data_IF_170865128056
#
_entry.id   IF_170865128056
#
_cell.length_a   1.000
_cell.length_b   1.000
_cell.length_c   1.000
_cell.angle_alpha   90.00
_cell.angle_beta   90.00
_cell.angle_gamma   90.00
#
_symmetry.space_group_name_H-M   'P 1'
#
loop_
_entity.id
_entity.type
_entity.pdbx_description
1 polymer ?
#
# COMPACT_ATOMS: atom_id res chain seq x y z
N UNK A 1 12.74 -25.97 -35.80
CA UNK A 1 11.24 -25.95 -34.68
C UNK A 1 12.09 -27.04 -33.85
N UNK A 2 12.19 -28.18 -33.66
CA UNK A 2 12.28 -28.71 -32.19
C UNK A 2 13.84 -28.24 -31.51
N UNK A 3 14.32 -27.99 -31.72
CA UNK A 3 16.09 -26.56 -31.01
C UNK A 3 15.50 -25.27 -30.70
N UNK A 4 14.35 -24.78 -31.00
CA UNK A 4 13.86 -23.81 -30.75
C UNK A 4 12.76 -24.35 -29.05
N UNK A 5 12.02 -25.31 -29.34
CA UNK A 5 11.53 -25.20 -28.43
C UNK A 5 12.03 -26.12 -26.92
N UNK A 6 13.78 -26.48 -27.14
CA UNK A 6 14.39 -27.24 -25.94
C UNK A 6 14.93 -25.76 -25.63
N UNK A 7 15.55 -24.87 -25.85
CA UNK A 7 16.21 -23.55 -26.00
C UNK A 7 14.94 -22.83 -25.23
N UNK A 8 13.39 -22.78 -25.16
CA UNK A 8 12.72 -22.27 -24.41
C UNK A 8 12.39 -22.95 -23.28
N UNK A 9 12.30 -23.45 -23.31
CA UNK A 9 11.93 -25.17 -21.57
C UNK A 9 13.26 -24.93 -21.10
N UNK A 10 14.61 -24.80 -21.45
CA UNK A 10 15.52 -24.54 -20.55
C UNK A 10 15.65 -23.27 -20.09
N UNK A 11 15.27 -22.45 -20.28
CA UNK A 11 15.34 -20.67 -19.89
C UNK A 11 13.63 -20.91 -19.55
N UNK A 12 12.69 -21.21 -19.42
CA UNK A 12 11.69 -21.43 -18.06
C UNK A 12 12.01 -22.08 -17.19
N UNK A 13 12.48 -23.29 -17.18
CA UNK A 13 13.30 -23.50 -16.43
C UNK A 13 14.51 -22.96 -14.86
N UNK A 14 14.59 -22.45 -15.54
CA UNK A 14 15.94 -21.39 -15.50
C UNK A 14 15.32 -20.11 -14.76
N UNK A 15 14.07 -19.71 -14.82
CA UNK A 15 13.26 -18.57 -14.35
C UNK A 15 12.20 -18.84 -12.95
N UNK A 16 11.74 -20.34 -13.86
CA UNK A 16 10.58 -20.66 -12.43
C UNK A 16 11.43 -21.34 -10.99
N UNK A 17 12.81 -21.73 -11.26
CA UNK A 17 13.62 -22.08 -10.32
C UNK A 17 13.76 -21.03 -8.61
N UNK A 18 14.42 -19.69 -9.20
CA UNK A 18 14.60 -18.76 -8.05
C UNK A 18 13.15 -18.66 -7.62
N UNK A 19 12.04 -18.20 -8.33
CA UNK A 19 10.74 -17.82 -7.75
C UNK A 19 10.22 -19.29 -6.83
N UNK A 20 10.66 -20.17 -6.57
CA UNK A 20 10.45 -20.57 -5.37
C UNK A 20 11.03 -20.42 -4.46
N UNK A 21 12.48 -20.47 -4.51
CA UNK A 21 13.31 -20.01 -3.40
C UNK A 21 13.16 -18.78 -3.04
N UNK A 22 12.53 -17.90 -4.03
CA UNK A 22 12.32 -16.44 -2.95
C UNK A 22 10.99 -16.69 -2.22
N UNK A 23 9.77 -17.56 -2.29
CA UNK A 23 8.68 -17.16 -1.71
C UNK A 23 8.76 -17.82 -0.13
N UNK A 24 9.84 -19.09 -0.12
CA UNK A 24 10.11 -19.43 0.88
C UNK A 24 10.80 -18.64 2.03
N UNK A 25 11.88 -18.04 1.35
CA UNK A 25 12.54 -17.27 1.92
C UNK A 25 11.93 -15.89 2.41
N UNK A 26 11.38 -15.23 1.99
CA UNK A 26 10.67 -14.31 2.41
C UNK A 26 9.64 -14.66 3.61
N UNK A 27 8.68 -15.64 3.23
CA UNK A 27 8.15 -15.86 4.31
C UNK A 27 8.74 -16.26 5.46
N UNK A 28 9.82 -16.83 5.91
CA UNK A 28 10.43 -16.67 6.80
C UNK A 28 11.00 -15.15 7.56
N UNK A 29 11.71 -14.21 6.83
CA UNK A 29 11.90 -13.02 6.51
C UNK A 29 10.46 -11.93 7.39
N UNK A 30 9.38 -12.48 6.88
CA UNK A 30 8.40 -11.52 7.40
C UNK A 30 7.51 -11.74 9.02
N UNK A 31 8.12 -12.92 9.21
CA UNK A 31 7.83 -13.59 10.30
C UNK A 31 8.96 -13.16 11.65
N UNK A 32 10.23 -13.32 11.29
CA UNK A 32 11.34 -12.95 12.36
C UNK A 32 11.15 -11.50 12.53
N UNK A 33 10.72 -10.48 11.46
CA UNK A 33 10.74 -8.84 11.31
C UNK A 33 9.60 -8.24 12.33
N UNK A 34 8.15 -9.10 12.20
CA UNK A 34 7.06 -9.16 12.72
C UNK A 34 7.08 -9.90 14.28
N UNK A 35 8.00 -11.32 14.68
CA UNK A 35 8.39 -11.69 16.05
C UNK A 35 9.10 -9.99 16.73
N UNK A 36 10.39 -9.67 16.48
CA UNK A 36 11.16 -8.50 16.83
C UNK A 36 10.38 -7.28 16.87
N UNK A 37 9.32 -7.17 16.36
CA UNK A 37 8.15 -5.88 16.02
C UNK A 37 7.26 -6.13 17.56
N UNK A 38 6.89 -7.40 18.04
CA UNK A 38 6.01 -7.76 18.74
C UNK A 38 7.09 -7.55 19.83
N UNK A 39 8.34 -8.02 20.16
CA UNK A 39 9.49 -8.00 21.47
C UNK A 39 9.66 -6.67 21.46
N UNK A 40 9.98 -5.87 20.94
CA UNK A 40 9.78 -4.07 21.14
C UNK A 40 9.00 -3.69 21.33
N UNK A 41 7.38 -3.57 20.77
CA UNK A 41 6.10 -3.40 21.66
C UNK A 41 6.29 -3.95 23.02
N UNK A 42 6.45 -5.02 23.16
CA UNK A 42 6.63 -5.64 25.01
C UNK A 42 7.79 -5.83 25.76
N UNK A 43 8.77 -4.69 25.30
CA UNK A 43 10.07 -4.11 26.11
C UNK A 43 9.52 -2.96 26.51
N UNK A 44 8.93 -2.01 25.45
CA UNK A 44 8.28 -0.54 25.23
C UNK A 44 7.18 -0.61 26.30
N UNK A 45 5.99 -1.71 26.98
CA UNK A 45 5.31 -1.80 27.89
C UNK A 45 6.04 -2.00 29.30
N UNK A 46 7.22 -2.67 28.96
CA UNK A 46 7.64 -3.18 30.49
C UNK A 46 8.45 -1.98 30.73
N UNK A 47 9.09 -0.99 29.65
CA UNK A 47 9.83 0.13 30.25
C UNK A 47 8.76 1.12 31.10
N UNK A 48 7.86 1.46 30.13
CA UNK A 48 6.42 2.00 30.77
C UNK A 48 6.14 1.70 32.38
N UNK A 49 6.27 0.48 32.23
CA UNK A 49 5.66 -0.31 33.80
C UNK A 49 7.22 -0.01 35.19
N UNK A 50 8.06 -0.04 34.74
CA UNK A 50 9.19 0.06 35.35
C UNK A 50 9.72 1.19 35.87
N UNK A 51 9.26 2.27 34.99
CA UNK A 51 9.24 4.06 35.01
C UNK A 51 7.97 4.28 35.66
N UNK A 52 6.97 3.56 35.75
CA UNK A 52 5.70 4.18 36.61
C UNK A 52 6.20 3.58 38.09
N UNK A 53 6.86 2.40 38.44
CA UNK A 53 6.64 2.02 39.61
C UNK A 53 7.81 2.62 40.81
N UNK A 54 8.92 3.56 39.78
CA UNK A 54 9.77 4.06 40.49
C UNK A 54 8.76 5.25 40.77
N UNK A 55 9.48 5.12 42.12
CA UNK A 55 9.11 6.54 43.61
C UNK A 55 10.38 6.96 44.57
N UNK A 56 10.22 8.20 44.91
CA UNK A 56 11.23 9.11 45.76
C UNK A 56 12.18 8.21 46.57
N UNK A 57 11.55 6.90 46.92
CA UNK A 57 12.82 6.21 47.62
C UNK A 57 13.09 5.32 47.01
N UNK A 58 12.92 4.80 45.81
CA UNK A 58 13.44 4.05 45.09
C UNK A 58 15.38 4.32 44.34
N UNK A 59 15.70 3.38 44.24
CA UNK A 59 17.26 3.45 43.62
C UNK A 59 17.29 3.41 42.12
N UNK A 60 17.71 4.55 41.36
CA UNK A 60 17.94 4.42 40.20
C UNK A 60 18.56 3.82 39.71
N UNK A 61 19.96 3.27 40.33
CA UNK A 61 20.53 1.73 39.89
C UNK A 61 19.32 0.68 39.19
N UNK A 62 18.90 0.16 40.48
CA UNK A 62 17.67 -0.83 40.59
C UNK A 62 16.86 -0.64 39.05
N UNK A 63 16.34 0.37 38.76
CA UNK A 63 15.44 0.82 37.81
C UNK A 63 16.57 0.52 36.72
N UNK A 64 17.76 1.09 36.78
CA UNK A 64 18.83 1.25 35.13
C UNK A 64 18.79 -0.49 34.74
N UNK A 65 18.59 -1.20 35.93
CA UNK A 65 19.09 -2.77 35.77
C UNK A 65 17.75 -3.13 35.28
N UNK A 66 16.39 -3.37 36.02
CA UNK A 66 15.25 -3.74 35.15
C UNK A 66 15.30 -3.33 33.81
N UNK A 67 15.85 -2.15 33.16
CA UNK A 67 15.68 -1.31 32.34
C UNK A 67 16.52 -2.31 31.29
N UNK A 68 17.38 -2.50 31.77
CA UNK A 68 18.55 -3.56 30.73
C UNK A 68 18.27 -4.62 30.98
N UNK A 69 17.26 -5.28 31.94
CA UNK A 69 17.09 -6.54 31.48
C UNK A 69 15.98 -7.07 30.49
N UNK A 70 15.10 -5.93 30.59
CA UNK A 70 13.83 -5.52 29.50
C UNK A 70 14.64 -5.86 28.38
N UNK A 71 15.66 -4.80 27.94
CA UNK A 71 15.95 -4.54 26.72
C UNK A 71 16.93 -5.86 26.19
N UNK A 72 17.85 -6.50 27.27
CA UNK A 72 18.91 -7.91 26.83
C UNK A 72 18.99 -8.51 25.74
N UNK A 73 17.40 -9.20 25.88
CA UNK A 73 16.96 -10.22 24.50
C UNK A 73 16.91 -9.63 23.19
N UNK A 74 16.58 -8.28 22.94
CA UNK A 74 16.08 -7.71 21.78
C UNK A 74 18.08 -7.03 21.75
N UNK A 75 18.83 -6.13 22.10
CA UNK A 75 19.51 -5.84 21.88
C UNK A 75 20.92 -6.72 21.52
N UNK A 76 20.44 -8.22 22.05
CA UNK A 76 21.41 -9.58 22.09
C UNK A 76 21.15 -9.51 20.27
N UNK A 77 19.97 -9.61 19.89
CA UNK A 77 19.42 -9.70 18.53
C UNK A 77 19.89 -8.49 17.50
N UNK A 78 19.83 -7.29 18.12
CA UNK A 78 20.06 -6.07 17.02
C UNK A 78 21.12 -5.46 17.22
N UNK A 79 22.12 -6.13 17.98
CA UNK A 79 23.80 -5.57 18.35
C UNK A 79 23.09 -4.33 19.07
N UNK A 80 22.63 -3.54 20.46
CA UNK A 80 22.83 -2.78 20.84
C UNK A 80 23.05 -3.23 21.95
N UNK A 81 23.89 -1.95 22.82
CA UNK A 81 23.55 -1.75 24.51
C UNK A 81 22.59 -1.68 24.69
N UNK A 82 22.07 -2.58 25.92
CA UNK A 82 20.89 -2.86 26.83
C UNK A 82 20.70 -1.60 27.94
N UNK A 83 21.83 -1.13 28.55
CA UNK A 83 22.23 -0.23 29.51
C UNK A 83 21.59 1.17 28.97
N UNK A 84 22.01 1.39 27.24
CA UNK A 84 21.95 2.77 26.71
C UNK A 84 20.55 3.11 25.98
N UNK A 85 19.54 4.32 26.21
CA UNK A 85 18.60 4.04 25.41
C UNK A 85 19.36 4.99 23.71
N UNK A 86 20.31 5.26 24.21
CA UNK A 86 20.41 6.30 22.81
C UNK A 86 21.46 5.15 22.11
N UNK A 87 21.86 3.69 22.40
CA UNK A 87 21.72 2.79 21.35
C UNK A 87 20.53 1.96 20.90
N UNK A 88 19.50 2.33 21.81
CA UNK A 88 18.21 1.32 21.83
C UNK A 88 17.65 2.24 20.60
N UNK A 89 17.74 3.37 20.44
CA UNK A 89 16.63 4.04 19.68
C UNK A 89 17.03 3.86 18.11
N UNK A 90 18.74 4.73 17.87
CA UNK A 90 19.18 3.95 16.47
C UNK A 90 18.20 2.87 16.08
N UNK A 91 18.58 1.69 16.59
CA UNK A 91 18.50 0.55 16.34
C UNK A 91 16.83 0.15 15.93
N UNK A 92 16.16 0.74 16.66
CA UNK A 92 14.58 0.57 16.63
C UNK A 92 14.15 1.49 15.33
N UNK A 93 14.97 2.12 14.65
CA UNK A 93 14.62 2.99 13.12
C UNK A 93 15.12 2.00 12.69
N UNK A 94 16.28 1.49 12.52
CA UNK A 94 16.91 0.54 11.01
C UNK A 94 15.93 -1.07 11.33
N UNK A 95 15.37 -1.19 12.29
CA UNK A 95 14.34 -2.14 12.28
C UNK A 95 12.99 -1.54 11.65
N UNK A 96 12.72 -0.59 12.13
CA UNK A 96 11.28 0.65 11.50
C UNK A 96 11.45 0.52 9.82
N UNK A 97 12.90 0.77 9.00
CA UNK A 97 12.80 0.63 8.12
C UNK A 97 13.09 -0.68 7.18
N UNK A 98 13.38 -1.69 8.28
CA UNK A 98 12.90 -3.30 7.86
C UNK A 98 11.49 -3.50 7.48
N UNK A 99 10.60 -3.00 8.44
CA UNK A 99 9.20 -3.21 8.88
C UNK A 99 8.49 -2.39 7.53
N UNK A 100 9.26 -1.47 7.26
CA UNK A 100 8.57 -0.34 5.71
C UNK A 100 8.85 -1.45 4.66
N UNK A 101 10.18 -2.12 4.69
CA UNK A 101 10.35 -3.49 3.45
C UNK A 101 8.74 -4.43 3.25
N UNK A 102 8.51 -4.82 4.48
CA UNK A 102 7.55 -5.42 4.24
C UNK A 102 6.08 -5.30 4.21
N UNK A 103 5.77 -3.90 3.74
CA UNK A 103 4.52 -3.53 3.34
C UNK A 103 3.29 -3.31 4.35
N UNK A 104 3.87 -3.15 5.75
CA UNK A 104 2.71 -3.50 7.08
C UNK A 104 2.55 -2.26 7.56
N UNK A 105 1.55 -1.48 7.14
CA UNK A 105 1.66 -0.04 7.72
C UNK A 105 0.81 -0.12 9.12
N UNK A 106 0.67 -1.37 9.31
CA UNK A 106 -0.15 -1.29 10.40
C UNK A 106 0.74 -1.20 11.86
N UNK A 107 2.06 -2.39 11.42
CA UNK A 107 2.90 -2.50 12.34
C UNK A 107 4.03 -1.66 12.35
N UNK A 108 4.41 -0.78 11.22
CA UNK A 108 5.49 0.35 11.02
C UNK A 108 4.62 1.64 11.91
N UNK A 109 3.65 2.02 12.03
CA UNK A 109 2.72 2.47 12.16
C UNK A 109 2.62 2.90 13.98
N UNK A 110 2.10 1.19 14.34
CA UNK A 110 2.30 1.18 15.35
C UNK A 110 3.86 1.56 16.27
N UNK A 111 4.69 1.28 15.37
CA UNK A 111 5.81 0.97 16.20
C UNK A 111 6.54 2.44 16.38
N UNK A 112 6.14 2.94 15.22
CA UNK A 112 6.95 4.51 15.62
C UNK A 112 6.10 5.31 16.45
N UNK A 113 4.63 5.15 16.98
CA UNK A 113 4.04 5.89 18.15
C UNK A 113 4.45 5.17 19.22
N UNK A 114 4.44 3.83 19.81
CA UNK A 114 5.25 3.36 20.78
C UNK A 114 6.86 3.80 20.90
N UNK A 115 7.28 3.82 20.14
CA UNK A 115 8.80 4.85 20.06
C UNK A 115 8.93 6.07 20.32
N UNK A 116 7.82 7.02 20.17
CA UNK A 116 7.21 8.29 20.33
C UNK A 116 6.78 8.68 22.05
N UNK A 117 6.26 7.70 22.09
CA UNK A 117 5.69 7.66 23.70
C UNK A 117 6.50 7.25 24.40
N UNK A 118 7.25 6.37 24.06
CA UNK A 118 8.55 5.50 24.91
C UNK A 118 9.72 6.52 25.66
N UNK A 119 9.98 7.19 24.34
CA UNK A 119 10.61 8.67 24.65
C UNK A 119 10.21 9.84 25.05
N UNK A 120 8.73 10.30 25.02
CA UNK A 120 8.25 11.26 26.07
C UNK A 120 8.00 10.96 27.35
N UNK A 121 8.03 9.09 27.67
CA UNK A 121 8.00 9.09 28.53
C UNK A 121 9.24 8.96 29.53
N UNK A 122 10.29 8.99 28.84
CA UNK A 122 11.97 8.78 29.82
C UNK A 122 12.29 9.86 29.74
N UNK A 123 11.76 11.01 29.13
CA UNK A 123 12.50 12.67 29.23
C UNK A 123 11.80 12.86 30.43
N UNK A 124 9.96 12.69 31.00
CA UNK A 124 9.33 13.03 31.86
C UNK A 124 9.93 12.52 33.16
N UNK A 125 10.14 11.30 32.77
CA UNK A 125 10.60 10.14 34.22
C UNK A 125 12.07 11.22 34.89
N UNK A 126 13.02 11.85 33.55
CA UNK A 126 14.64 12.14 33.70
C UNK A 126 13.99 14.08 34.40
N UNK A 127 13.42 14.18 33.76
CA UNK A 127 12.92 15.57 34.48
C UNK A 127 12.37 15.55 35.68
N UNK A 128 11.26 14.66 36.22
CA UNK A 128 10.95 14.41 37.43
C UNK A 128 11.67 13.80 38.61
N UNK A 129 12.36 13.00 37.98
CA UNK A 129 13.20 12.53 39.44
C UNK A 129 14.76 12.42 39.47
N UNK A 130 15.10 12.91 37.78
CA UNK A 130 16.74 13.01 37.52
C UNK A 130 17.59 13.81 38.06
N UNK A 131 17.17 15.39 38.69
CA UNK A 131 17.79 16.13 39.53
C UNK A 131 19.48 16.36 39.31
N UNK A 132 20.23 15.14 39.96
CA UNK A 132 21.33 15.06 39.88
C UNK A 132 22.31 13.91 38.91
N UNK A 133 21.55 13.55 37.89
CA UNK A 133 21.88 13.52 36.65
C UNK A 133 22.53 11.72 36.83
N UNK A 134 22.67 11.49 38.06
CA UNK A 134 22.38 9.72 37.83
C UNK A 134 21.64 8.66 37.38
N UNK A 135 20.74 9.05 36.50
CA UNK A 135 19.67 8.33 35.54
C UNK A 135 20.96 8.44 33.99
N UNK A 136 21.97 6.90 34.06
CA UNK A 136 22.83 7.17 32.90
C UNK A 136 22.25 6.44 31.72
N UNK A 137 20.77 5.88 31.63
CA UNK A 137 20.14 5.35 30.46
C UNK A 137 20.06 6.07 29.29
N UNK A 138 20.05 7.62 29.46
CA UNK A 138 19.79 8.11 28.59
C UNK A 138 21.47 9.35 28.42
N UNK A 139 22.22 8.89 28.88
CA UNK A 139 23.63 10.12 28.38
C UNK A 139 24.37 9.41 27.46
N UNK A 140 25.08 10.87 26.60
CA UNK A 140 25.01 10.38 25.24
C UNK A 140 26.91 9.93 25.37
N UNK A 141 27.47 10.12 26.69
CA UNK A 141 28.64 9.77 26.99
C UNK A 141 28.33 8.01 26.87
N UNK A 142 28.93 7.50 25.70
CA UNK A 142 28.92 5.90 25.21
C UNK A 142 28.11 5.13 24.45
N UNK A 143 27.60 6.42 23.47
CA UNK A 143 26.91 5.45 21.74
C UNK A 143 27.85 4.94 21.44
N UNK A 144 27.74 3.77 21.18
CA UNK A 144 28.38 3.14 20.37
C UNK A 144 28.77 3.41 18.95
N UNK A 145 30.28 3.49 18.25
CA UNK A 145 30.12 3.89 16.91
C UNK A 145 29.26 3.06 16.19
N UNK A 146 28.95 1.96 16.03
CA UNK A 146 27.91 1.10 15.33
C UNK A 146 26.42 2.38 15.42
N UNK A 147 26.04 2.81 16.42
CA UNK A 147 24.62 3.18 16.81
C UNK A 147 25.04 4.48 16.03
N UNK A 148 26.20 5.34 15.68
CA UNK A 148 25.98 6.75 15.49
C UNK A 148 26.31 6.66 13.60
N UNK A 149 26.52 5.38 12.60
CA UNK A 149 26.16 4.78 12.09
C UNK A 149 25.09 4.64 11.20
N UNK A 150 24.46 3.87 12.50
CA UNK A 150 22.89 3.83 11.96
C UNK A 150 22.46 5.44 12.01
N UNK A 151 22.75 6.01 12.77
CA UNK A 151 22.01 7.16 13.36
C UNK A 151 21.80 8.40 11.93
N UNK A 152 23.48 8.19 10.98
CA UNK A 152 23.56 8.76 9.73
C UNK A 152 23.15 8.59 8.91
N UNK A 153 22.64 6.39 8.43
CA UNK A 153 22.50 6.14 7.50
C UNK A 153 20.88 6.23 7.75
N UNK A 154 19.90 6.61 8.88
CA UNK A 154 18.57 6.65 8.81
C UNK A 154 18.31 8.50 9.04
N UNK A 155 19.64 8.63 9.26
CA UNK A 155 18.95 10.62 8.48
C UNK A 155 19.06 10.80 7.28
N UNK A 156 19.86 9.49 6.73
CA UNK A 156 19.99 9.86 4.67
C UNK A 156 19.08 8.85 3.92
N UNK A 157 18.22 7.96 4.79
CA UNK A 157 17.81 6.55 3.84
C UNK A 157 16.59 6.69 4.46
N UNK A 158 16.07 6.94 5.85
CA UNK A 158 14.69 6.66 6.76
C UNK A 158 14.47 8.10 6.03
N UNK A 159 14.37 9.04 5.82
CA UNK A 159 13.39 9.72 5.55
C UNK A 159 13.27 9.87 4.00
N UNK A 160 13.99 9.40 3.13
CA UNK A 160 13.32 9.22 1.56
C UNK A 160 12.50 8.24 1.68
N UNK A 161 12.91 6.58 2.42
CA UNK A 161 12.14 5.63 3.04
C UNK A 161 10.97 5.63 3.10
N UNK A 162 10.74 6.56 4.67
CA UNK A 162 9.75 7.05 5.07
C UNK A 162 8.62 7.60 4.22
N UNK A 163 8.94 8.71 3.14
CA UNK A 163 8.20 9.47 2.18
C UNK A 163 7.64 8.29 1.04
N UNK A 164 8.94 7.13 0.22
CA UNK A 164 8.44 6.54 -0.12
C UNK A 164 6.89 5.47 0.15
N UNK A 165 7.69 5.30 1.60
CA UNK A 165 6.51 4.54 1.87
C UNK A 165 5.14 5.43 2.41
N UNK A 166 4.91 6.46 2.50
CA UNK A 166 4.05 7.01 2.93
C UNK A 166 3.31 7.62 1.51
N UNK A 167 3.97 7.95 0.46
CA UNK A 167 3.62 7.83 -0.95
C UNK A 167 2.96 6.41 -1.26
N UNK A 168 3.47 5.28 -1.04
CA UNK A 168 2.50 3.93 -1.84
C UNK A 168 1.33 3.56 -1.15
N UNK A 169 0.92 4.20 0.27
CA UNK A 169 0.13 4.68 1.08
C UNK A 169 -0.83 5.44 0.78
N UNK A 170 -2.13 5.21 0.69
CA UNK A 170 -3.11 6.13 0.23
C UNK A 170 -3.40 6.58 1.44
N UNK A 171 -3.32 7.65 2.28
CA UNK A 171 -3.25 7.94 3.78
C UNK A 171 -4.97 8.66 3.68
N UNK A 172 -5.69 8.90 2.60
CA UNK A 172 -7.07 9.35 2.65
C UNK A 172 -7.81 8.52 3.82
N UNK A 173 -7.94 7.38 4.07
CA UNK A 173 -8.66 7.02 5.46
C UNK A 173 -8.10 6.99 7.06
N UNK A 174 -7.57 8.11 7.03
CA UNK A 174 -7.83 8.37 8.42
C UNK A 174 -7.22 8.62 9.53
N UNK A 175 -6.33 7.57 9.32
CA UNK A 175 -5.15 7.15 10.41
C UNK A 175 -4.24 8.23 9.78
N UNK A 176 -4.25 9.36 10.69
CA UNK A 176 -3.25 10.46 10.87
C UNK A 176 -1.69 9.49 11.78
N UNK A 177 -0.38 9.38 11.30
CA UNK A 177 0.41 9.13 12.20
C UNK A 177 1.01 9.79 12.81
N UNK A 178 0.81 11.15 13.04
CA UNK A 178 0.57 12.14 13.49
C UNK A 178 -0.67 12.83 13.78
N UNK A 179 -1.45 13.20 14.98
CA UNK A 179 -2.40 14.43 15.18
C UNK A 179 -1.88 15.73 15.33
N UNK A 180 -1.47 16.52 14.35
CA UNK A 180 -0.94 17.91 14.35
C UNK A 180 -1.71 18.84 15.15
N UNK A 181 -3.12 18.78 15.30
CA UNK A 181 -3.84 19.46 16.08
C UNK A 181 -3.97 19.09 17.69
N UNK A 182 -3.50 17.81 17.89
CA UNK A 182 -3.04 17.85 19.45
C UNK A 182 -1.67 17.81 19.91
N UNK A 183 -0.58 17.74 18.84
CA UNK A 183 0.52 18.45 19.06
C UNK A 183 0.92 20.05 19.58
N UNK A 184 -0.24 20.53 18.47
CA UNK A 184 -0.69 21.95 18.84
C UNK A 184 -0.92 22.49 20.06
N UNK A 185 -2.00 22.02 20.55
CA UNK A 185 -2.58 21.96 21.51
C UNK A 185 -1.46 21.50 23.09
N UNK A 186 -1.02 21.08 23.28
CA UNK A 186 -0.01 20.63 23.89
C UNK A 186 1.02 21.65 24.31
N UNK A 187 1.91 22.46 22.87
CA UNK A 187 2.30 23.57 22.99
C UNK A 187 2.06 24.71 23.68
N UNK A 188 0.36 24.73 23.19
CA UNK A 188 0.13 25.88 23.80
C UNK A 188 -0.61 26.11 25.26
N UNK A 189 -0.90 24.73 25.50
CA UNK A 189 -1.11 24.56 26.48
C UNK A 189 0.50 24.76 28.02
N UNK A 190 1.38 24.13 27.43
CA UNK A 190 2.91 24.33 27.97
C UNK A 190 3.14 25.83 27.93
N UNK A 191 2.82 26.73 27.37
CA UNK A 191 3.55 28.31 27.39
C UNK A 191 2.49 28.95 28.03
N UNK A 192 1.38 28.20 28.68
CA UNK A 192 0.37 29.16 28.99
C UNK A 192 0.36 28.87 30.60
N UNK A 193 1.39 27.86 31.06
CA UNK A 193 1.27 27.22 32.51
C UNK A 193 2.14 28.12 33.33
N UNK A 194 2.57 29.31 32.70
CA UNK A 194 3.48 30.39 33.78
C UNK A 194 2.47 31.53 34.40
N UNK A 195 1.91 32.24 33.52
CA UNK A 195 0.93 33.67 33.58
C UNK A 195 0.17 33.70 34.59
N UNK A 196 0.20 34.07 35.78
CA UNK A 196 -0.52 34.68 36.68
C UNK A 196 -1.68 34.64 36.85
N UNK A 197 -2.34 34.72 37.94
CA UNK A 197 -3.93 34.36 38.72
C UNK A 197 -4.94 34.91 38.93
N UNK A 198 -5.02 36.30 38.46
CA UNK A 198 -5.47 37.48 38.93
C UNK A 198 -6.54 37.89 37.66
N UNK A 199 -6.04 37.95 36.61
CA UNK A 199 -6.71 37.97 35.05
C UNK A 199 -7.89 37.10 35.01
N UNK A 200 -8.15 35.78 35.10
CA UNK A 200 -8.40 34.79 34.93
C UNK A 200 -9.75 34.70 34.17
N UNK A 201 -11.07 35.19 34.64
CA UNK A 201 -12.24 35.28 34.64
C UNK A 201 -12.47 35.97 33.31
N UNK A 202 -11.96 37.05 33.06
CA UNK A 202 -12.13 37.77 32.07
C UNK A 202 -11.94 37.18 30.22
N UNK A 203 -10.51 36.42 30.88
CA UNK A 203 -9.98 35.34 29.81
C UNK A 203 -10.87 34.22 29.24
N UNK A 204 -11.03 33.77 30.35
CA UNK A 204 -12.23 32.50 30.54
C UNK A 204 -13.38 33.15 29.68
N UNK A 205 -13.91 33.89 29.28
CA UNK A 205 -14.75 34.45 28.44
C UNK A 205 -14.60 34.73 27.21
N UNK A 206 -13.59 35.34 27.13
CA UNK A 206 -13.16 35.22 25.66
C UNK A 206 -12.74 34.22 24.88
N UNK A 207 -11.66 33.04 26.05
CA UNK A 207 -11.91 31.86 25.07
C UNK A 207 -13.32 30.88 24.64
N UNK A 208 -14.38 31.11 25.71
CA UNK A 208 -15.66 30.46 25.48
C UNK A 208 -15.80 31.00 23.92
N UNK A 209 -15.80 31.75 23.44
CA UNK A 209 -16.49 33.21 22.06
C UNK A 209 -15.25 31.59 21.18
N UNK A 210 -14.26 32.29 21.25
CA UNK A 210 -13.16 31.53 20.40
C UNK A 210 -13.14 30.48 19.84
N UNK A 211 -13.74 30.03 21.20
CA UNK A 211 -13.79 27.92 21.23
C UNK A 211 -15.29 27.56 20.44
N UNK A 212 -16.53 28.54 20.39
CA UNK A 212 -17.63 28.61 19.58
C UNK A 212 -17.13 28.76 18.83
N UNK A 213 -16.80 29.60 17.69
CA UNK A 213 -16.51 29.72 16.68
C UNK A 213 -15.49 29.09 16.04
N UNK A 214 -14.38 28.79 16.42
CA UNK A 214 -13.21 27.66 15.92
C UNK A 214 -14.04 26.19 15.77
N UNK A 215 -15.48 25.92 16.98
CA UNK A 215 -16.21 24.72 16.67
C UNK A 215 -17.35 24.52 15.43
N UNK A 216 -17.83 25.86 15.28
CA UNK A 216 -18.07 25.95 13.77
C UNK A 216 -17.44 26.06 12.61
N UNK A 217 -16.81 26.25 12.24
CA UNK A 217 -15.54 26.49 11.31
C UNK A 217 -14.91 25.10 11.06
N UNK A 218 -14.69 24.33 12.38
CA UNK A 218 -14.27 22.65 12.33
C UNK A 218 -15.45 21.97 11.53
N UNK A 219 -17.03 22.32 11.85
CA UNK A 219 -17.99 21.91 11.54
C UNK A 219 -18.29 21.77 9.99
N UNK A 220 -18.11 23.26 9.39
CA UNK A 220 -18.29 23.60 8.11
C UNK A 220 -17.12 22.50 7.48
N UNK A 221 -15.58 23.31 7.84
CA UNK A 221 -14.68 22.33 7.07
C UNK A 221 -14.61 20.80 7.23
N UNK A 222 -15.33 20.38 8.52
CA UNK A 222 -15.27 18.18 8.45
C UNK A 222 -16.75 18.26 7.28
N UNK A 223 -17.73 19.24 6.75
CA UNK A 223 -18.68 18.69 6.06
C UNK A 223 -18.31 19.06 4.47
N UNK A 224 -17.11 19.92 4.36
CA UNK A 224 -17.05 20.17 3.17
C UNK A 224 -16.12 19.34 2.35
N UNK A 225 -14.80 18.57 3.62
CA UNK A 225 -14.21 17.49 3.37
C UNK A 225 -14.97 16.14 3.62
N UNK A 226 -16.40 15.82 3.98
CA UNK A 226 -17.18 14.54 4.01
C UNK A 226 -18.07 14.89 2.54
N UNK A 227 -18.00 15.99 1.86
CA UNK A 227 -18.55 16.32 0.68
C UNK A 227 -17.28 15.69 -0.42
N UNK A 228 -15.98 16.09 -0.23
CA UNK A 228 -14.96 16.07 -1.22
C UNK A 228 -15.10 14.29 -1.12
N UNK A 229 -15.06 13.41 0.40
CA UNK A 229 -14.23 12.16 0.00
C UNK A 229 -15.93 11.41 -0.42
N UNK A 230 -17.36 11.99 -0.57
CA UNK A 230 -18.13 11.44 -1.27
C UNK A 230 -18.01 11.75 -2.47
N UNK A 231 -17.83 12.80 -3.17
CA UNK A 231 -17.38 12.59 -4.71
C UNK A 231 -15.90 11.83 -5.00
N UNK A 232 -15.17 12.04 -4.23
CA UNK A 232 -14.51 10.94 -4.45
C UNK A 232 -14.18 9.52 -4.95
N UNK A 233 -15.16 8.72 -3.10
CA UNK A 233 -15.68 7.40 -3.23
C UNK A 233 -16.65 7.40 -4.25
N UNK A 234 -17.50 8.37 -4.83
CA UNK A 234 -18.50 8.28 -6.06
C UNK A 234 -17.62 8.49 -7.56
N UNK A 235 -16.31 8.74 -7.62
CA UNK A 235 -15.44 8.45 -9.21
C UNK A 235 -14.81 7.20 -8.33
N UNK A 236 -14.00 6.60 -7.64
CA UNK A 236 -13.36 5.71 -7.58
C UNK A 236 -14.14 4.47 -7.60
N UNK A 237 -15.75 4.48 -6.68
CA UNK A 237 -16.47 3.33 -6.56
C UNK A 237 -17.43 3.42 -8.10
N UNK A 238 -16.96 4.42 -8.99
CA UNK A 238 -18.11 4.70 -10.25
C UNK A 238 -17.89 3.13 -11.44
N UNK A 239 -17.06 2.33 -11.12
CA UNK A 239 -16.95 1.44 -12.41
C UNK A 239 -17.01 0.40 -10.97
N UNK A 240 -16.51 0.26 -9.69
CA UNK A 240 -16.86 -1.27 -8.90
C UNK A 240 -18.30 -1.74 -9.38
N UNK A 241 -18.83 -2.88 -9.44
CA UNK A 241 -19.86 -3.49 -9.61
C UNK A 241 -20.36 -3.47 -11.06
N UNK A 242 -19.96 -2.98 -12.10
CA UNK A 242 -20.30 -2.69 -13.07
C UNK A 242 -20.16 -4.16 -13.80
N UNK A 243 -21.33 -4.80 -14.24
CA UNK A 243 -21.16 -5.95 -15.28
C UNK A 243 -20.87 -5.86 -16.51
N UNK A 244 -20.37 -5.86 -16.96
CA UNK A 244 -19.54 -6.15 -18.48
C UNK A 244 -20.10 -7.35 -19.13
N UNK A 245 -20.36 -7.76 -19.84
CA UNK A 245 -20.63 -8.83 -21.14
C UNK A 245 -20.47 -8.51 -22.49
N UNK A 246 -19.11 -10.07 -22.36
CA UNK A 246 -18.49 -9.85 -23.77
C UNK A 246 -18.53 -10.86 -24.75
N UNK A 247 -18.37 -11.17 -25.81
CA UNK A 247 -18.04 -11.78 -27.02
C UNK A 247 -16.81 -11.16 -27.49
N UNK A 248 -15.63 -11.83 -27.18
CA UNK A 248 -14.47 -12.02 -28.08
C UNK A 248 -13.75 -13.00 -28.84
N UNK A 249 -13.18 -12.60 -29.62
CA UNK A 249 -12.34 -14.03 -30.65
C UNK A 249 -10.81 -13.47 -30.62
N UNK A 250 -10.03 -14.32 -30.76
CA UNK A 250 -8.98 -13.89 -30.93
C UNK A 250 -7.97 -15.02 -30.31
N UNK A 251 -6.92 -15.32 -29.74
CA UNK A 251 -5.79 -15.80 -29.66
C UNK A 251 -5.57 -16.04 -27.63
N UNK A 252 -5.81 -17.43 -27.38
CA UNK A 252 -5.58 -17.40 -25.89
C UNK A 252 -4.82 -19.03 -25.77
N UNK A 253 -3.69 -18.59 -24.20
CA UNK A 253 -2.90 -19.36 -23.60
C UNK A 253 -3.36 -19.25 -22.11
N UNK A 254 -3.66 -20.70 -21.46
CA UNK A 254 -3.04 -20.67 -20.06
C UNK A 254 -1.74 -20.89 -20.05
N UNK A 255 -0.99 -20.61 -19.31
CA UNK A 255 0.16 -21.03 -18.72
C UNK A 255 0.20 -21.71 -16.79
N UNK A 256 0.03 -23.35 -17.39
CA UNK A 256 -0.75 -23.92 -15.87
C UNK A 256 -2.29 -23.54 -15.47
N UNK A 257 -2.39 -23.48 -14.32
CA UNK A 257 -3.71 -23.74 -13.89
C UNK A 257 -4.02 -22.76 -12.85
N UNK A 258 -3.23 -21.77 -13.61
CA UNK A 258 -3.01 -20.55 -12.63
C UNK A 258 -3.47 -18.99 -13.45
N UNK A 259 -2.64 -19.26 -14.79
CA UNK A 259 -2.14 -17.89 -15.44
C UNK A 259 -3.30 -17.74 -16.98
N UNK A 260 -3.73 -16.65 -16.75
CA UNK A 260 -4.27 -16.70 -18.64
C UNK A 260 -3.85 -15.53 -19.23
N UNK A 261 -3.47 -15.68 -20.64
CA UNK A 261 -3.12 -14.74 -21.28
C UNK A 261 -4.19 -14.53 -22.31
N UNK A 262 -4.70 -14.00 -23.19
CA UNK A 262 -5.39 -13.50 -24.28
C UNK A 262 -5.47 -12.43 -25.07
N UNK A 263 -5.20 -12.52 -26.39
CA UNK A 263 -5.33 -11.14 -26.91
C UNK A 263 -6.19 -11.36 -28.41
N UNK A 264 -6.86 -10.70 -28.70
CA UNK A 264 -7.55 -10.37 -29.78
C UNK A 264 -8.52 -8.95 -30.24
N UNK A 265 -9.82 -9.46 -30.87
CA UNK A 265 -10.50 -8.32 -31.29
C UNK A 265 -12.06 -8.65 -30.68
N UNK A 266 -12.49 -7.66 -30.63
CA UNK A 266 -14.05 -7.76 -30.14
C UNK A 266 -15.02 -7.00 -30.92
N UNK A 267 -16.24 -6.86 -32.08
CA UNK A 267 -16.87 -6.38 -32.72
C UNK A 267 -18.34 -6.55 -31.90
N UNK A 268 -19.17 -5.41 -31.81
CA UNK A 268 -20.39 -5.40 -30.98
C UNK A 268 -21.13 -4.51 -32.32
N UNK A 269 -22.19 -4.67 -32.31
CA UNK A 269 -23.18 -3.58 -32.92
C UNK A 269 -24.10 -3.94 -34.65
N UNK A 270 -22.55 -5.45 -34.94
CA UNK A 270 -22.93 -5.90 -36.36
C UNK A 270 -21.47 -6.69 -37.16
N UNK A 271 -22.08 -7.81 -37.49
CA UNK A 271 -21.27 -8.96 -38.02
C UNK A 271 -20.12 -8.51 -38.75
N UNK A 272 -20.55 -7.19 -39.71
CA UNK A 272 -19.34 -6.79 -41.09
C UNK A 272 -18.91 -5.23 -40.67
N UNK A 273 -18.56 -5.04 -39.05
CA UNK A 273 -17.74 -3.67 -38.50
C UNK A 273 -16.35 -3.92 -38.87
N UNK A 274 -15.68 -5.16 -38.98
CA UNK A 274 -14.23 -5.49 -38.92
C UNK A 274 -14.35 -5.55 -41.08
N UNK A 275 -15.16 -5.94 -41.93
CA UNK A 275 -14.91 -5.76 -43.30
C UNK A 275 -15.18 -4.08 -43.83
N UNK A 276 -16.16 -3.47 -42.76
CA UNK A 276 -16.34 -1.47 -43.06
C UNK A 276 -14.66 -1.34 -42.31
N UNK A 277 -14.04 -1.35 -41.64
CA UNK A 277 -12.86 -0.78 -41.02
C UNK A 277 -11.57 -1.59 -41.87
N UNK A 278 -11.57 -2.61 -42.39
CA UNK A 278 -10.86 -2.66 -43.11
C UNK A 278 -10.58 -2.37 -44.48
N UNK A 279 -11.99 -1.83 -45.32
CA UNK A 279 -12.34 -1.19 -46.01
C UNK A 279 -12.01 -0.22 -46.03
N UNK A 280 -11.62 0.46 -45.24
CA UNK A 280 -11.77 2.16 -44.63
C UNK A 280 -13.05 2.19 -44.36
N UNK A 281 -13.98 1.86 -44.40
CA UNK A 281 -15.35 2.77 -44.13
C UNK A 281 -15.64 2.81 -42.38
N UNK A 282 -15.50 3.89 -41.92
CA UNK A 282 -16.25 3.96 -40.40
C UNK A 282 -17.84 2.86 -40.25
N UNK A 283 -17.98 2.02 -39.63
CA UNK A 283 -18.89 1.24 -39.02
C UNK A 283 -20.22 2.38 -39.12
N UNK A 284 -21.26 1.32 -40.17
CA UNK A 284 -22.47 2.71 -40.42
C UNK A 284 -23.30 2.37 -39.41
N UNK A 285 -23.40 1.60 -38.17
CA UNK A 285 -24.28 1.85 -36.63
C UNK A 285 -23.48 2.69 -35.58
N UNK A 286 -24.49 3.42 -35.13
CA UNK A 286 -24.85 4.31 -34.28
C UNK A 286 -23.96 3.51 -32.55
N UNK A 287 -24.43 2.42 -32.68
CA UNK A 287 -24.06 0.79 -31.74
C UNK A 287 -22.94 -0.01 -32.13
N UNK A 288 -22.13 0.18 -33.56
CA UNK A 288 -21.17 -0.46 -33.83
C UNK A 288 -19.37 0.18 -33.10
N UNK A 289 -18.84 -1.29 -32.54
CA UNK A 289 -17.57 -0.96 -32.36
C UNK A 289 -17.16 -1.84 -32.47
N UNK A 290 -15.67 -1.60 -32.58
CA UNK A 290 -14.39 -2.47 -32.96
C UNK A 290 -13.13 -2.14 -31.99
N UNK A 291 -13.32 -3.47 -31.01
CA UNK A 291 -12.08 -3.38 -30.36
C UNK A 291 -10.95 -4.15 -30.34
N UNK A 292 -9.85 -3.98 -29.95
CA UNK A 292 -8.48 -4.77 -30.14
C UNK A 292 -8.60 -4.90 -28.24
N UNK A 293 -8.20 -6.16 -28.26
CA UNK A 293 -7.95 -5.93 -26.61
C UNK A 293 -6.64 -7.06 -26.36
N UNK A 294 -5.70 -6.91 -24.95
CA UNK A 294 -4.90 -7.92 -24.65
C UNK A 294 -5.47 -8.04 -23.13
N UNK A 295 -5.28 -8.60 -22.75
CA UNK A 295 -5.37 -9.22 -21.22
C UNK A 295 -4.57 -10.41 -20.58
N UNK A 296 -4.39 -10.22 -19.30
CA UNK A 296 -3.55 -11.25 -18.46
C UNK A 296 -4.68 -11.18 -17.29
N UNK A 297 -4.66 -12.37 -16.75
CA UNK A 297 -5.90 -12.94 -15.69
C UNK A 297 -4.96 -14.09 -14.97
N UNK A 298 -4.83 -13.68 -13.37
CA UNK A 298 -4.60 -15.05 -12.84
C UNK A 298 -5.91 -15.14 -11.92
N UNK A 299 -6.19 -16.64 -12.03
CA UNK A 299 -7.58 -17.76 -11.72
C UNK A 299 -7.28 -19.17 -11.84
N UNK A 300 -8.24 -19.61 -11.61
CA UNK A 300 -8.74 -21.20 -11.99
C UNK A 300 -8.55 -21.44 -13.54
N UNK A 301 -7.97 -22.25 -14.07
CA UNK A 301 -8.05 -22.30 -15.37
C UNK A 301 -8.29 -23.82 -15.42
N UNK A 302 -9.66 -23.74 -16.27
CA UNK A 302 -10.05 -25.26 -16.67
C UNK A 302 -10.22 -25.31 -18.14
N UNK A 303 -10.30 -26.19 -19.08
CA UNK A 303 -10.22 -26.23 -20.36
C UNK A 303 -11.11 -25.29 -21.33
N UNK A 304 -12.25 -25.67 -20.61
CA UNK A 304 -13.55 -24.87 -21.02
C UNK A 304 -13.78 -23.45 -20.30
N UNK A 305 -12.97 -23.52 -19.14
CA UNK A 305 -13.24 -22.40 -18.27
C UNK A 305 -12.49 -21.48 -17.83
N UNK A 306 -12.19 -20.24 -17.69
CA UNK A 306 -11.37 -19.54 -16.42
C UNK A 306 -12.26 -18.44 -16.13
N UNK A 307 -11.77 -18.50 -14.67
CA UNK A 307 -12.45 -17.33 -13.63
C UNK A 307 -11.19 -16.96 -12.75
N UNK A 308 -11.41 -15.46 -12.61
CA UNK A 308 -10.22 -15.00 -11.57
C UNK A 308 -10.16 -13.56 -11.73
N UNK A 309 -9.05 -13.37 -11.48
CA UNK A 309 -8.85 -11.34 -11.13
C UNK A 309 -8.38 -11.28 -12.89
N UNK A 310 -8.47 -10.35 -13.88
CA UNK A 310 -7.87 -9.67 -14.79
C UNK A 310 -7.28 -8.40 -14.80
N UNK A 311 -6.26 -8.21 -15.58
CA UNK A 311 -6.03 -6.66 -16.17
C UNK A 311 -6.23 -6.78 -17.71
N UNK A 312 -7.01 -6.07 -18.13
CA UNK A 312 -7.20 -6.26 -19.68
C UNK A 312 -7.00 -4.74 -20.26
N UNK A 313 -6.32 -4.26 -21.35
CA UNK A 313 -5.62 -3.04 -21.72
C UNK A 313 -6.70 -3.49 -23.34
N UNK A 314 -7.95 -2.55 -23.54
CA UNK A 314 -8.28 -2.44 -24.84
C UNK A 314 -8.44 -1.15 -25.58
N UNK A 315 -8.11 -1.51 -26.89
CA UNK A 315 -8.28 -0.03 -28.32
C UNK A 315 -9.72 0.16 -28.77
N UNK A 316 -10.69 0.96 -28.35
CA UNK A 316 -11.69 0.61 -29.01
C UNK A 316 -12.58 2.14 -29.58
N UNK A 317 -12.32 1.54 -30.85
CA UNK A 317 -13.26 2.58 -31.87
C UNK A 317 -14.51 2.91 -32.07
N UNK A 318 -15.34 3.57 -31.87
CA UNK A 318 -16.62 3.42 -32.84
C UNK A 318 -17.04 4.85 -33.59
N UNK A 319 -17.93 5.31 -34.03
CA UNK A 319 -18.39 6.18 -34.85
C UNK A 319 -17.71 7.47 -34.42
N UNK A 320 -17.61 8.11 -33.12
CA UNK A 320 -17.51 9.07 -32.64
C UNK A 320 -16.58 9.36 -31.66
N UNK A 321 -15.81 7.76 -31.69
CA UNK A 321 -15.04 8.03 -29.78
C UNK A 321 -13.91 6.89 -30.47
N UNK A 322 -12.52 7.35 -29.95
CA UNK A 322 -11.49 6.24 -29.99
C UNK A 322 -10.85 6.24 -28.52
N UNK A 323 -11.68 5.06 -27.63
CA UNK A 323 -11.38 4.96 -26.84
C UNK A 323 -9.72 3.88 -26.36
N UNK A 324 -8.68 4.32 -26.02
CA UNK A 324 -7.70 3.68 -24.95
C UNK A 324 -8.27 3.30 -23.39
N UNK A 325 -8.24 1.81 -22.80
CA UNK A 325 -8.61 1.82 -21.38
C UNK A 325 -7.76 0.63 -21.02
N UNK A 326 -8.15 0.31 -19.55
CA UNK A 326 -7.25 -0.18 -18.77
C UNK A 326 -8.38 -0.73 -18.02
N UNK A 327 -8.96 -2.12 -17.87
CA UNK A 327 -9.84 -2.39 -16.67
C UNK A 327 -9.27 -3.70 -16.11
N UNK A 328 -9.61 -3.69 -14.42
CA UNK A 328 -9.19 -4.59 -13.96
C UNK A 328 -10.30 -4.86 -12.79
N UNK A 329 -10.83 -6.55 -12.94
CA UNK A 329 -11.66 -7.19 -12.74
C UNK A 329 -11.92 -7.95 -12.28
N UNK A 330 -12.34 -8.64 -11.82
CA UNK A 330 -13.07 -10.16 -11.44
C UNK A 330 -13.89 -10.50 -12.71
N UNK A 331 -13.49 -11.65 -13.50
CA UNK A 331 -13.80 -11.89 -15.22
C UNK A 331 -14.16 -13.22 -15.10
N UNK A 332 -14.81 -13.85 -15.41
CA UNK A 332 -14.98 -15.27 -15.64
C UNK A 332 -15.54 -15.65 -17.48
N UNK A 333 -14.60 -16.86 -17.98
CA UNK A 333 -15.36 -16.40 -19.42
C UNK A 333 -14.84 -17.98 -19.46
N UNK A 334 -15.95 -18.32 -20.65
CA UNK A 334 -16.00 -19.75 -21.47
C UNK A 334 -15.44 -20.05 -22.90
N UNK A 335 -14.43 -20.92 -22.97
CA UNK A 335 -13.93 -20.70 -24.09
C UNK A 335 -14.45 -21.52 -25.20
N UNK A 336 -14.73 -21.39 -26.38
CA UNK A 336 -14.98 -22.56 -27.75
C UNK A 336 -14.17 -22.45 -28.47
N UNK A 337 -13.62 -23.59 -29.12
CA UNK A 337 -12.93 -23.78 -30.15
C UNK A 337 -13.45 -22.96 -31.32
N UNK A 338 -12.83 -22.53 -32.18
CA UNK A 338 -13.34 -21.52 -33.33
C UNK A 338 -13.53 -22.65 -34.63
N UNK A 339 -14.19 -22.72 -35.81
CA UNK A 339 -13.72 -23.63 -36.68
C UNK A 339 -12.63 -22.94 -37.72
N UNK A 340 -11.72 -24.03 -37.95
CA UNK A 340 -10.58 -23.86 -38.95
C UNK A 340 -10.62 -22.69 -40.24
N UNK A 341 -11.65 -22.11 -40.34
CA UNK A 341 -12.09 -21.44 -41.83
C UNK A 341 -12.73 -19.94 -41.16
N UNK A 342 -12.49 -19.57 -40.08
CA UNK A 342 -13.07 -18.41 -39.69
C UNK A 342 -12.88 -17.15 -39.79
N UNK A 343 -12.75 -15.83 -40.58
CA UNK A 343 -12.01 -14.69 -40.56
C UNK A 343 -11.25 -14.19 -39.77
N UNK A 344 -11.79 -14.52 -38.20
CA UNK A 344 -12.05 -14.46 -37.03
C UNK A 344 -10.77 -14.23 -36.48
N UNK A 345 -9.82 -15.20 -37.25
CA UNK A 345 -8.33 -15.59 -36.26
C UNK A 345 -7.66 -15.67 -37.90
N UNK A 346 -6.83 -14.48 -38.08
CA UNK A 346 -6.06 -14.10 -39.42
C UNK A 346 -4.71 -14.86 -39.65
N UNK A 347 -4.36 -15.32 -38.64
CA UNK A 347 -3.01 -16.38 -38.22
C UNK A 347 -3.63 -17.91 -38.82
N UNK A 348 -4.69 -18.50 -38.46
CA UNK A 348 -5.51 -19.89 -39.15
C UNK A 348 -5.91 -20.06 -37.20
N UNK A 349 -6.04 -21.61 -37.16
CA UNK A 349 -6.32 -21.79 -35.88
C UNK A 349 -5.39 -22.19 -34.89
N UNK A 350 -4.22 -21.77 -34.91
CA UNK A 350 -2.76 -21.53 -33.98
C UNK A 350 -1.50 -20.37 -34.77
N UNK A 351 -1.28 -19.25 -33.55
CA UNK A 351 -0.65 -18.09 -33.36
C UNK A 351 0.26 -18.90 -32.40
N UNK A 352 1.68 -19.76 -33.03
CA UNK A 352 2.47 -20.53 -32.55
C UNK A 352 2.28 -21.31 -31.19
N UNK A 353 1.72 -21.04 -29.63
CA UNK A 353 1.32 -21.80 -28.81
C UNK A 353 -0.06 -21.18 -27.98
N UNK A 354 -0.68 -19.91 -29.21
CA UNK A 354 -2.34 -20.10 -28.46
C UNK A 354 -2.91 -20.51 -29.21
N UNK A 355 -3.76 -20.55 -29.24
CA UNK A 355 -5.23 -21.10 -29.61
C UNK A 355 -6.49 -20.60 -30.08
N UNK A 356 -6.89 -20.29 -31.16
CA UNK A 356 -8.05 -19.65 -32.34
C UNK A 356 -9.30 -19.98 -30.95
N UNK A 357 -9.76 -18.87 -30.02
CA UNK A 357 -10.78 -19.28 -29.67
C UNK A 357 -12.09 -17.87 -29.50
N UNK A 358 -12.97 -18.42 -29.40
CA UNK A 358 -14.66 -17.94 -28.99
C UNK A 358 -14.02 -17.79 -27.28
N UNK A 359 -14.17 -16.87 -27.24
CA UNK A 359 -14.48 -16.27 -25.41
C UNK A 359 -15.31 -15.32 -25.10
N UNK A 360 -16.91 -16.18 -24.76
CA UNK A 360 -17.53 -15.29 -24.23
C UNK A 360 -17.78 -15.55 -22.36
N UNK A 361 -17.90 -14.07 -22.22
CA UNK A 361 -17.45 -13.92 -20.32
C UNK A 361 -18.11 -12.85 -20.30
N UNK A 362 -18.12 -12.64 -18.60
CA UNK A 362 -18.46 -11.36 -17.59
C UNK A 362 -17.39 -11.02 -17.55
N UNK A 363 -17.13 -9.55 -16.99
CA UNK A 363 -16.73 -9.08 -15.99
C UNK A 363 -17.31 -7.88 -14.91
N UNK A 364 -17.11 -8.39 -13.66
CA UNK A 364 -17.28 -7.24 -12.53
C UNK A 364 -16.00 -6.53 -12.37
N UNK A 365 -16.28 -5.13 -12.90
CA UNK A 365 -15.10 -3.89 -12.67
C UNK A 365 -15.07 -3.49 -11.28
N UNK A 366 -13.39 -3.46 -11.12
CA UNK A 366 -13.03 -3.09 -10.19
C UNK A 366 -12.67 -1.94 -10.12
N UNK A 367 -12.01 -1.64 -11.20
CA UNK A 367 -11.35 -0.33 -11.54
C UNK A 367 -11.48 -0.28 -12.99
N UNK A 368 -11.53 1.37 -13.50
CA UNK A 368 -12.05 1.41 -15.26
C UNK A 368 -11.18 2.81 -15.84
N UNK A 369 -10.23 2.85 -16.58
CA UNK A 369 -9.85 4.08 -16.96
C UNK A 369 -9.77 4.09 -18.13
N UNK A 370 -9.50 5.19 -19.11
CA UNK A 370 -10.22 5.32 -20.29
C UNK A 370 -9.65 6.95 -20.55
N UNK A 371 -9.47 7.04 -21.70
CA UNK A 371 -9.18 8.06 -22.47
C UNK A 371 -9.74 7.98 -23.69
N UNK A 372 -10.13 9.20 -24.39
CA UNK A 372 -10.74 9.56 -25.40
C UNK A 372 -9.82 10.49 -26.08
N UNK A 373 -9.05 9.19 -27.51
CA UNK A 373 -7.92 10.29 -28.05
C UNK A 373 -8.82 11.35 -29.15
N UNK A 374 -9.84 11.59 -29.07
CA UNK A 374 -10.69 12.30 -30.11
C UNK A 374 -11.19 13.51 -29.21
N UNK A 375 -11.69 13.74 -28.23
CA UNK A 375 -11.59 14.49 -27.43
C UNK A 375 -11.10 15.16 -26.17
N UNK A 376 -9.89 14.58 -25.53
CA UNK A 376 -9.25 14.37 -24.76
C UNK A 376 -9.30 13.63 -23.33
N UNK A 377 -10.70 13.33 -23.35
CA UNK A 377 -11.37 13.11 -21.69
C UNK A 377 -10.94 11.99 -21.46
N UNK A 378 -10.34 12.23 -20.41
CA UNK A 378 -10.24 10.92 -19.02
C UNK A 378 -11.76 10.57 -18.13
N UNK A 379 -11.63 9.54 -18.13
CA UNK A 379 -13.13 8.77 -17.83
C UNK A 379 -12.59 7.57 -16.52
N UNK A 380 -10.88 7.77 -15.82
CA UNK A 380 -10.89 6.72 -14.74
C UNK A 380 -11.40 7.17 -13.72
N UNK A 381 -12.30 5.81 -13.29
CA UNK A 381 -13.08 5.40 -11.90
C UNK A 381 -12.61 4.54 -11.34
#
# INVERSE_FOLDING_TARGET
LGSLTKHFSDHLASCLLPLKLTVVTVGSFLQSEHAMSNALASATRGTHKVLDSHSENSSFKLTQHRLAELWHPICKELSCDPTSYIDIYPVSHKHTLKLMQTASASHVGSHIRQRIHLYIKLQHFIADYDREGDFDFMRPEGIQDSSEEIFSSYGQTGRSSLLSFTQSFDFDSGDRLFDREMFASFLEDAEEGEADTKSSRRRRRRRARRRRARRQEKRQARKAKREERRMMAKRIFGCLGKASFWNAEGYSKSFGSYVGFSFGQAAGGSNNALNDLVQGRAPRFTSAYYSFYASVGVGAVYEWFWGGLSITGAFTVTQSSALVGIYIGASACGWTAVGSTTRRCPFGKHLGPFKCSRATGFTISLFCCGIDLVSGENSCR
#
